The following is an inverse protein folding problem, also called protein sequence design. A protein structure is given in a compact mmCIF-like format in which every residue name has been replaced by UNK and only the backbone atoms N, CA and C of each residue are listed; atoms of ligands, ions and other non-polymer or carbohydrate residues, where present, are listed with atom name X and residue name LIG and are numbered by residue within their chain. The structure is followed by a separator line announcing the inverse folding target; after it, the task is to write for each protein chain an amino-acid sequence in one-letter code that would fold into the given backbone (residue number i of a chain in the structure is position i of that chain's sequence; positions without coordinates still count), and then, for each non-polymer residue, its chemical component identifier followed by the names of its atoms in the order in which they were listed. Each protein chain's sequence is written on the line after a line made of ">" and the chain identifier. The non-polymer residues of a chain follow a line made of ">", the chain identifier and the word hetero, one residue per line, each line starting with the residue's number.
data_IF_007729056470
#
_entry.id   IF_007729056470
#
_cell.length_a   1.000
_cell.length_b   1.000
_cell.length_c   1.000
_cell.angle_alpha   90.00
_cell.angle_beta   90.00
_cell.angle_gamma   90.00
#
_symmetry.space_group_name_H-M   'P 1'
#
loop_
_entity.id
_entity.type
_entity.pdbx_description
1 polymer ?
#
# COMPACT_ATOMS: atom_id res chain seq x y z
N UNK A 1 -10.15 -13.25 25.27
CA UNK A 1 -10.24 -12.45 24.91
C UNK A 1 -10.13 -11.58 23.09
N UNK A 2 -10.88 -11.32 22.70
CA UNK A 2 -10.56 -11.21 21.09
C UNK A 2 -9.24 -10.69 20.66
N UNK A 3 -7.97 -10.97 19.91
CA UNK A 3 -6.75 -10.74 19.67
C UNK A 3 -7.62 -9.82 18.18
N UNK A 4 -8.16 -9.65 17.63
CA UNK A 4 -7.91 -8.67 16.68
C UNK A 4 -8.38 -7.40 17.14
N UNK A 5 -9.13 -7.09 18.42
CA UNK A 5 -9.10 -6.06 18.77
C UNK A 5 -8.36 -5.50 19.96
N UNK A 6 -6.88 -6.15 20.03
CA UNK A 6 -5.80 -6.00 20.78
C UNK A 6 -4.81 -4.64 19.96
N UNK A 7 -4.62 -3.54 20.75
CA UNK A 7 -3.84 -2.69 20.29
C UNK A 7 -2.81 -3.39 19.41
N UNK A 8 -1.95 -2.71 18.79
CA UNK A 8 -0.66 -2.52 18.19
C UNK A 8 0.22 -1.73 18.04
N UNK A 9 1.26 -1.81 18.66
CA UNK A 9 2.58 -1.01 18.91
C UNK A 9 3.18 -1.14 18.03
N UNK A 10 3.96 -0.20 16.92
CA UNK A 10 5.13 0.04 15.97
C UNK A 10 6.07 1.31 16.76
N UNK A 11 7.07 1.02 16.84
CA UNK A 11 7.83 2.39 17.05
C UNK A 11 6.91 3.47 18.13
N UNK A 12 6.60 4.58 18.22
CA UNK A 12 6.27 5.29 19.14
C UNK A 12 4.59 5.49 18.73
N UNK A 13 4.11 4.53 17.86
CA UNK A 13 2.45 4.64 17.47
C UNK A 13 2.04 3.49 17.97
N UNK A 14 0.75 3.37 18.11
CA UNK A 14 -0.02 2.36 19.36
C UNK A 14 -1.26 2.74 18.34
N UNK A 15 -1.31 1.85 17.38
CA UNK A 15 -2.72 1.56 16.58
C UNK A 15 -3.55 0.93 17.41
N UNK A 16 -4.90 1.22 17.40
CA UNK A 16 -6.00 0.36 18.73
C UNK A 16 -6.37 -0.76 18.26
N UNK A 17 -6.53 -1.01 17.36
CA UNK A 17 -7.00 -2.65 17.12
C UNK A 17 -6.34 -3.06 15.50
N UNK A 18 -6.08 -4.27 15.24
CA UNK A 18 -5.49 -4.84 14.32
C UNK A 18 -6.04 -5.05 12.84
N UNK A 19 -7.65 -4.21 12.67
CA UNK A 19 -8.41 -3.97 11.76
C UNK A 19 -7.84 -2.92 10.70
N UNK A 20 -7.53 -2.92 9.52
CA UNK A 20 -6.43 -1.67 9.01
C UNK A 20 -7.75 -1.63 7.22
N UNK A 21 -7.90 -0.34 7.31
CA UNK A 21 -8.03 0.18 6.05
C UNK A 21 -6.92 0.11 4.84
N UNK A 22 -6.98 -1.11 3.66
CA UNK A 22 -6.37 -1.01 2.73
C UNK A 22 -6.18 0.70 1.83
N UNK A 23 -4.88 0.55 1.35
CA UNK A 23 -4.93 1.92 0.23
C UNK A 23 -6.22 1.70 -1.07
N UNK A 24 -6.87 2.18 -1.03
CA UNK A 24 -7.38 2.05 -2.33
C UNK A 24 -8.15 3.08 -2.73
N UNK A 25 -7.50 2.99 -4.26
CA UNK A 25 -7.08 4.28 -5.60
C UNK A 25 -9.25 5.02 -5.67
N UNK A 26 -9.03 5.82 -5.38
CA UNK A 26 -10.39 6.47 -5.49
C UNK A 26 -10.33 7.17 -6.74
N UNK A 27 -9.64 7.58 -7.59
CA UNK A 27 -10.06 8.66 -9.13
C UNK A 27 -10.23 9.65 -8.70
N UNK A 28 -10.07 10.68 -7.80
CA UNK A 28 -11.01 11.40 -7.23
C UNK A 28 -10.67 12.92 -7.20
N UNK A 29 -9.27 12.76 -7.20
CA UNK A 29 -8.75 14.35 -6.81
C UNK A 29 -8.87 14.97 -8.18
N UNK A 30 -8.18 16.23 -8.03
CA UNK A 30 -8.16 17.18 -9.32
C UNK A 30 -7.35 17.06 -10.31
N UNK A 31 -7.75 16.82 -11.46
CA UNK A 31 -6.83 16.85 -12.79
C UNK A 31 -6.00 17.47 -13.29
N UNK A 32 -6.55 18.81 -12.95
CA UNK A 32 -5.99 20.17 -13.53
C UNK A 32 -6.26 21.16 -12.14
N UNK A 33 -5.53 22.61 -12.94
CA UNK A 33 -5.32 23.76 -11.86
C UNK A 33 -4.75 23.67 -10.82
N UNK A 34 -4.31 24.47 -9.71
CA UNK A 34 -3.85 24.52 -8.09
C UNK A 34 -3.53 23.46 -7.35
N UNK A 35 -5.07 23.15 -7.62
CA UNK A 35 -5.31 21.65 -7.07
C UNK A 35 -5.11 20.77 -6.93
N UNK A 36 -4.62 20.29 -7.96
CA UNK A 36 -4.28 18.40 -9.01
C UNK A 36 -3.45 18.19 -8.14
N UNK A 37 -3.92 16.34 -7.68
CA UNK A 37 -3.72 15.36 -6.82
C UNK A 37 -3.83 15.76 -5.09
N UNK A 38 -4.69 17.18 -4.73
CA UNK A 38 -5.00 17.22 -3.40
C UNK A 38 -6.18 16.63 -3.53
N UNK A 39 -6.58 15.78 -1.84
CA UNK A 39 -7.70 15.06 -1.77
C UNK A 39 -8.89 15.84 -1.30
N UNK A 40 -9.74 15.73 -2.08
CA UNK A 40 -11.42 16.41 -2.28
C UNK A 40 -12.38 16.05 -0.71
N UNK A 41 -13.64 16.69 -1.12
CA UNK A 41 -14.84 16.19 0.13
C UNK A 41 -14.94 14.30 -0.40
N UNK A 42 -14.78 14.26 -1.29
CA UNK A 42 -14.76 12.86 -1.48
C UNK A 42 -13.86 12.01 -0.72
N UNK A 43 -12.71 12.23 -0.37
CA UNK A 43 -11.78 11.66 0.37
C UNK A 43 -11.86 11.82 1.85
N UNK A 44 -12.16 12.55 2.04
CA UNK A 44 -12.59 13.13 3.70
C UNK A 44 -13.86 12.03 3.70
N UNK A 45 -14.88 12.21 3.19
CA UNK A 45 -16.18 11.46 3.39
C UNK A 45 -15.67 9.80 3.83
N UNK A 46 -15.09 9.63 2.53
CA UNK A 46 -14.60 8.12 2.27
C UNK A 46 -13.53 7.66 3.21
N UNK A 47 -12.93 8.16 3.98
CA UNK A 47 -11.40 7.87 4.98
C UNK A 47 -12.40 7.98 6.31
N UNK A 48 -12.90 8.89 6.33
CA UNK A 48 -13.30 9.49 7.64
C UNK A 48 -14.82 8.21 8.27
N UNK A 49 -15.25 7.91 7.30
CA UNK A 49 -16.64 7.19 7.37
C UNK A 49 -15.66 5.75 8.20
N UNK A 50 -14.67 5.18 7.27
CA UNK A 50 -14.30 4.34 7.96
C UNK A 50 -13.17 4.44 9.59
N UNK A 51 -13.24 5.14 9.66
CA UNK A 51 -12.81 5.69 11.16
C UNK A 51 -13.94 5.78 11.88
N UNK A 52 -14.61 6.51 11.74
CA UNK A 52 -16.10 6.12 12.59
C UNK A 52 -16.50 4.58 12.38
N UNK A 53 -16.14 4.12 11.73
CA UNK A 53 -16.51 2.65 11.87
C UNK A 53 -15.89 1.69 12.47
N UNK A 54 -14.78 2.61 12.80
CA UNK A 54 -13.75 2.00 14.13
C UNK A 54 -12.45 0.84 13.32
N UNK A 55 -11.89 1.08 12.26
CA UNK A 55 -10.57 0.94 11.61
C UNK A 55 -9.85 1.37 12.38
N UNK A 56 -8.42 0.38 13.05
CA UNK A 56 -7.80 1.52 13.93
C UNK A 56 -6.74 2.26 13.08
N UNK A 57 -6.50 1.83 11.83
CA UNK A 57 -5.53 2.37 11.29
C UNK A 57 -6.30 2.89 9.68
N UNK A 58 -6.20 3.89 9.14
CA UNK A 58 -6.95 4.19 7.93
C UNK A 58 -6.13 4.87 6.81
N UNK A 59 -5.05 3.81 5.85
CA UNK A 59 -4.37 4.23 4.89
C UNK A 59 -4.82 4.78 3.93
N UNK A 60 -4.41 5.89 3.52
CA UNK A 60 -5.00 6.96 2.01
C UNK A 60 -4.35 6.20 1.27
N UNK A 61 -5.07 6.41 -0.07
CA UNK A 61 -4.63 4.92 -1.35
C UNK A 61 -3.52 5.67 -1.77
N UNK A 62 -3.07 4.80 -3.07
CA UNK A 62 -1.57 4.70 -3.85
C UNK A 62 -1.50 6.59 -3.80
N UNK A 63 -0.54 7.34 -3.29
CA UNK A 63 -0.33 8.31 -3.68
C UNK A 63 0.98 8.71 -4.09
N UNK A 64 0.91 9.88 -5.88
CA UNK A 64 1.89 9.77 -6.15
C UNK A 64 2.87 10.92 -6.07
N UNK A 65 4.18 10.38 -5.92
CA UNK A 65 5.50 10.93 -5.83
C UNK A 65 6.21 12.25 -6.69
N UNK A 66 5.63 11.71 -8.03
CA UNK A 66 6.06 13.04 -8.93
C UNK A 66 4.46 13.14 -9.70
N UNK A 67 4.43 14.14 -10.35
CA UNK A 67 3.31 14.67 -11.16
C UNK A 67 3.10 14.28 -12.50
N UNK A 68 4.24 13.55 -13.09
CA UNK A 68 4.08 12.38 -14.29
C UNK A 68 4.13 11.25 -14.23
N UNK A 69 4.24 10.59 -12.69
CA UNK A 69 4.22 9.77 -12.49
C UNK A 69 3.26 9.18 -11.74
N UNK A 70 2.10 9.61 -12.75
CA UNK A 70 0.30 9.54 -12.03
C UNK A 70 -0.20 7.71 -12.53
N UNK A 71 -1.34 7.26 -11.82
CA UNK A 71 -1.60 5.90 -12.84
C UNK A 71 -2.93 6.49 -13.70
N UNK A 72 -3.62 7.95 -13.00
CA UNK A 72 -4.41 8.66 -13.60
C UNK A 72 -4.06 10.34 -13.41
N UNK A 73 -5.01 11.33 -14.19
CA UNK A 73 -4.70 12.29 -13.95
C UNK A 73 -5.46 12.52 -12.98
N UNK A 74 -6.39 11.39 -12.20
CA UNK A 74 -7.19 11.80 -10.68
C UNK A 74 -6.54 11.55 -9.70
N UNK A 75 -5.01 10.78 -9.99
CA UNK A 75 -4.77 10.31 -8.69
C UNK A 75 -4.45 11.38 -7.83
N UNK A 76 -3.83 11.39 -6.50
CA UNK A 76 -3.72 11.72 -4.72
C UNK A 76 -2.35 11.98 -5.47
N UNK A 77 -1.25 12.99 -4.63
CA UNK A 77 -0.19 13.38 -4.94
C UNK A 77 0.81 13.93 -3.85
N UNK A 78 1.96 13.90 -3.77
CA UNK A 78 2.96 14.97 -2.97
C UNK A 78 3.66 15.30 -3.15
N UNK A 79 3.86 15.83 -4.35
CA UNK A 79 4.90 15.67 -5.39
C UNK A 79 5.34 17.68 -5.18
N UNK A 80 4.23 18.63 -4.38
CA UNK A 80 4.56 19.59 -4.49
C UNK A 80 4.08 20.28 -2.92
N UNK A 81 4.93 21.61 -2.58
CA UNK A 81 4.61 21.77 -0.98
C UNK A 81 3.10 22.65 -1.07
N UNK A 82 2.26 22.42 -2.20
CA UNK A 82 1.07 22.97 -2.00
C UNK A 82 -0.11 21.93 -1.57
N UNK A 83 0.46 20.63 -1.75
CA UNK A 83 -0.78 19.34 -1.10
C UNK A 83 -0.28 19.33 0.44
N UNK A 84 0.73 19.51 0.97
CA UNK A 84 0.33 18.93 2.76
C UNK A 84 -0.67 19.70 3.26
N UNK A 85 -1.13 20.76 2.90
CA UNK A 85 -2.31 21.78 3.59
C UNK A 85 -3.59 20.98 3.75
N UNK A 86 -3.70 19.94 2.65
CA UNK A 86 -5.02 19.72 2.04
C UNK A 86 -5.32 18.21 2.73
N UNK A 87 -3.92 17.60 2.66
CA UNK A 87 -4.04 15.82 3.98
C UNK A 87 -3.86 16.49 4.83
N UNK A 88 -3.41 17.38 5.67
CA UNK A 88 -3.34 17.83 7.00
C UNK A 88 -4.89 17.77 7.35
N UNK A 89 -5.73 18.03 6.59
CA UNK A 89 -7.45 18.24 6.72
C UNK A 89 -7.95 17.06 7.06
N UNK A 90 -7.88 16.24 6.25
CA UNK A 90 -7.61 14.77 6.49
C UNK A 90 -7.19 13.93 7.47
N UNK A 91 -6.00 14.46 7.71
CA UNK A 91 -5.18 13.55 8.88
C UNK A 91 -6.30 14.40 9.81
N UNK A 92 -6.19 15.62 10.15
CA UNK A 92 -6.93 15.87 11.66
C UNK A 92 -7.98 15.04 12.08
N UNK A 93 -9.10 14.75 10.70
CA UNK A 93 -10.68 14.26 11.03
C UNK A 93 -10.26 12.85 11.43
N UNK A 94 -9.12 12.12 10.99
CA UNK A 94 -8.62 10.45 11.02
C UNK A 94 -8.43 11.10 12.36
N UNK A 95 -7.64 11.39 13.11
CA UNK A 95 -7.14 11.36 14.36
C UNK A 95 -8.38 11.59 15.32
N UNK A 96 -8.88 12.77 15.03
CA UNK A 96 -10.74 13.10 15.33
C UNK A 96 -11.43 12.18 16.01
N UNK A 97 -11.53 10.83 14.65
CA UNK A 97 -12.19 9.67 14.97
C UNK A 97 -11.87 8.87 15.44
N UNK A 98 -10.35 8.60 16.41
CA UNK A 98 -9.90 7.56 17.09
C UNK A 98 -8.88 6.67 15.96
N UNK A 99 -8.98 6.96 14.38
CA UNK A 99 -8.09 5.67 13.52
C UNK A 99 -6.51 6.85 13.69
N UNK A 100 -5.06 5.93 13.41
CA UNK A 100 -4.11 6.12 13.02
C UNK A 100 -3.76 6.69 11.12
N UNK A 101 -3.67 7.69 11.11
CA UNK A 101 -3.49 8.09 9.85
C UNK A 101 -2.56 7.57 8.99
N UNK A 102 -2.49 7.00 7.60
CA UNK A 102 -1.18 6.36 7.24
C UNK A 102 -1.54 6.98 5.86
N UNK A 103 -0.38 7.02 5.11
CA UNK A 103 -0.06 7.12 3.63
C UNK A 103 0.73 5.99 2.84
N UNK A 104 0.04 5.90 1.58
CA UNK A 104 0.86 4.91 1.00
C UNK A 104 1.17 5.68 -0.47
N UNK A 105 2.65 5.78 -0.59
CA UNK A 105 3.61 6.36 -1.41
C UNK A 105 3.67 5.71 -3.06
N UNK A 106 3.66 5.93 -3.90
CA UNK A 106 3.50 5.08 -4.93
C UNK A 106 4.21 5.75 -5.94
N UNK A 107 4.92 5.19 -7.05
CA UNK A 107 4.81 5.39 -8.39
C UNK A 107 4.46 4.46 -9.73
N UNK A 108 3.79 4.38 -10.71
CA UNK A 108 3.00 3.50 -11.10
C UNK A 108 4.10 2.96 -12.28
N UNK A 109 5.00 3.57 -12.34
CA UNK A 109 5.97 2.70 -13.72
C UNK A 109 5.44 2.72 -14.77
N UNK A 110 5.60 1.65 -15.35
CA UNK A 110 4.93 1.22 -16.56
C UNK A 110 3.02 1.05 -16.59
N UNK A 111 2.66 1.75 -15.97
CA UNK A 111 1.16 1.66 -15.66
C UNK A 111 0.81 2.92 -15.49
N UNK A 112 2.08 4.08 -16.00
CA UNK A 112 1.02 5.14 -15.40
C UNK A 112 0.21 5.37 -16.84
N UNK A 113 -0.80 5.84 -16.82
CA UNK A 113 -1.84 7.03 -17.63
C UNK A 113 -3.22 6.16 -17.93
N UNK A 114 -2.99 4.65 -17.03
CA UNK A 114 -4.12 3.68 -17.44
C UNK A 114 -5.33 4.87 -17.57
N UNK A 115 -5.86 5.58 -16.50
CA UNK A 115 -6.80 6.26 -16.37
C UNK A 115 -7.90 5.42 -15.43
N UNK A 116 -9.46 5.89 -15.10
CA UNK A 116 -9.89 5.67 -14.57
C UNK A 116 -11.03 4.77 -14.82
N UNK A 117 -11.25 3.32 -13.70
CA UNK A 117 -11.97 2.19 -14.47
C UNK A 117 -13.05 2.06 -15.29
N UNK A 118 -13.91 2.83 -14.39
CA UNK A 118 -15.40 3.37 -15.06
C UNK A 118 -15.69 4.20 -16.04
N UNK A 119 -14.64 4.80 -16.71
CA UNK A 119 -14.86 5.58 -17.74
C UNK A 119 -14.71 5.20 -19.24
N UNK A 120 -15.07 5.14 -20.10
CA UNK A 120 -14.59 5.14 -21.54
C UNK A 120 -13.45 5.57 -21.91
N UNK A 121 -12.74 5.13 -22.61
CA UNK A 121 -11.80 5.30 -23.33
C UNK A 121 -11.34 6.85 -23.10
N UNK A 122 -10.48 6.83 -22.22
CA UNK A 122 -9.41 8.05 -21.90
C UNK A 122 -8.60 8.38 -22.31
N UNK A 123 -8.84 9.28 -23.55
CA UNK A 123 -7.40 9.94 -24.18
C UNK A 123 -6.30 9.53 -23.82
N UNK A 124 -5.03 9.46 -24.44
CA UNK A 124 -3.80 9.45 -23.98
C UNK A 124 -3.07 10.75 -23.01
N UNK A 125 -2.72 10.23 -21.96
CA UNK A 125 -2.15 11.65 -21.67
C UNK A 125 -0.64 11.89 -22.06
N UNK A 126 -0.18 12.47 -22.64
CA UNK A 126 1.08 13.09 -22.76
C UNK A 126 1.92 13.48 -21.79
N UNK A 127 1.63 13.94 -20.73
CA UNK A 127 2.00 14.86 -19.39
C UNK A 127 2.33 13.22 -18.32
N UNK A 128 1.74 12.26 -18.45
CA UNK A 128 1.97 11.08 -17.99
C UNK A 128 3.03 10.46 -18.52
N UNK A 129 4.22 10.15 -17.72
CA UNK A 129 5.25 9.81 -18.57
C UNK A 129 5.55 7.80 -17.80
N UNK A 130 5.72 7.11 -18.55
CA UNK A 130 5.70 5.85 -18.30
C UNK A 130 7.12 5.36 -18.40
N UNK A 131 7.62 4.88 -17.26
CA UNK A 131 9.17 4.51 -16.75
C UNK A 131 8.89 3.20 -16.12
N UNK A 132 10.09 2.35 -16.35
CA UNK A 132 10.19 1.09 -16.02
C UNK A 132 11.89 0.58 -16.00
N UNK A 133 12.66 -0.23 -15.07
CA UNK A 133 13.83 -0.91 -15.21
C UNK A 133 14.25 -1.21 -16.99
N UNK A 134 12.90 -1.79 -17.71
CA UNK A 134 13.53 -2.33 -18.88
C UNK A 134 12.19 -1.62 -19.87
N UNK A 135 12.34 -1.79 -21.17
CA UNK A 135 11.24 -1.10 -22.07
C UNK A 135 10.13 -2.14 -22.45
N UNK A 136 9.66 -3.07 -21.49
CA UNK A 136 8.58 -4.32 -21.59
C UNK A 136 7.45 -3.60 -20.99
N UNK A 137 6.37 -3.60 -22.04
CA UNK A 137 5.09 -3.46 -22.04
C UNK A 137 4.05 -4.09 -20.61
N UNK A 138 3.30 -3.58 -20.19
CA UNK A 138 2.21 -4.50 -19.34
C UNK A 138 0.94 -4.90 -20.58
N UNK A 139 0.62 -5.80 -20.75
CA UNK A 139 -0.45 -5.96 -21.59
C UNK A 139 -0.66 -4.99 -22.90
N UNK A 140 -1.48 -4.51 -23.64
CA UNK A 140 -1.76 -3.95 -24.63
C UNK A 140 -1.43 -2.47 -23.92
N UNK A 141 -0.64 -1.79 -22.60
CA UNK A 141 -0.09 -0.85 -22.70
C UNK A 141 1.35 -0.20 -23.35
N UNK A 142 1.56 0.84 -23.90
CA UNK A 142 2.59 1.14 -24.40
C UNK A 142 3.58 0.87 -24.03
N UNK A 143 5.28 0.28 -24.10
CA UNK A 143 6.14 0.10 -23.87
C UNK A 143 6.97 1.17 -22.57
N UNK A 144 7.18 1.45 -21.56
CA UNK A 144 7.71 2.47 -20.60
C UNK A 144 9.03 2.75 -21.29
N UNK A 145 9.72 3.83 -20.66
CA UNK A 145 10.64 4.77 -21.45
C UNK A 145 12.12 3.68 -20.23
N UNK A 146 12.88 3.04 -20.45
CA UNK A 146 14.25 2.49 -19.52
C UNK A 146 14.53 3.67 -18.81
N UNK A 147 14.65 3.94 -17.46
CA UNK A 147 15.16 4.83 -16.58
C UNK A 147 16.56 4.29 -16.42
N UNK A 148 17.42 5.54 -16.86
CA UNK A 148 18.59 5.79 -16.97
C UNK A 148 18.98 5.93 -15.17
N UNK A 149 20.36 5.41 -14.77
CA UNK A 149 20.81 5.61 -13.43
C UNK A 149 20.56 6.91 -12.86
N UNK A 150 20.89 8.00 -13.55
CA UNK A 150 20.65 9.22 -13.02
C UNK A 150 18.78 9.40 -12.89
N UNK A 151 18.13 8.91 -13.91
CA UNK A 151 16.24 8.96 -13.59
C UNK A 151 16.31 7.70 -12.75
N UNK A 152 16.60 6.95 -12.13
CA UNK A 152 16.45 6.41 -10.98
C UNK A 152 16.47 6.67 -10.03
N UNK A 153 18.16 7.84 -9.19
CA UNK A 153 18.16 8.87 -8.45
C UNK A 153 17.59 9.82 -8.17
N UNK A 154 16.91 10.36 -9.14
CA UNK A 154 15.81 11.44 -9.28
C UNK A 154 14.53 10.86 -8.49
N UNK A 155 14.00 9.59 -9.03
CA UNK A 155 12.74 9.01 -8.61
C UNK A 155 13.21 8.50 -6.80
N UNK A 156 14.45 8.03 -6.93
CA UNK A 156 14.51 7.90 -5.15
C UNK A 156 14.38 9.47 -4.09
N UNK A 157 14.91 10.39 -4.83
CA UNK A 157 15.20 11.70 -4.08
C UNK A 157 13.09 12.06 -4.51
N UNK A 158 12.52 11.90 -5.37
CA UNK A 158 10.85 12.03 -5.29
C UNK A 158 10.16 11.48 -4.31
N UNK A 159 10.63 10.18 -3.86
CA UNK A 159 10.13 9.29 -2.65
C UNK A 159 10.54 10.20 -1.14
N UNK A 160 11.62 10.62 -1.30
CA UNK A 160 12.26 11.13 -0.05
C UNK A 160 11.41 12.27 0.14
N UNK A 161 11.23 13.00 -0.55
CA UNK A 161 10.44 14.32 -0.68
C UNK A 161 8.98 14.19 -0.40
N UNK A 162 8.14 13.44 -1.28
CA UNK A 162 7.12 12.71 -0.78
C UNK A 162 6.66 12.50 0.95
N UNK A 163 8.00 11.56 1.37
CA UNK A 163 7.93 11.29 2.52
C UNK A 163 8.10 12.56 3.83
N UNK A 164 8.67 13.61 3.23
CA UNK A 164 8.75 14.40 3.88
C UNK A 164 7.61 15.45 4.21
N UNK A 165 6.99 15.34 2.96
CA UNK A 165 5.63 16.09 2.59
C UNK A 165 4.47 15.23 3.45
N UNK A 166 4.70 14.15 3.67
CA UNK A 166 3.63 13.36 4.30
C UNK A 166 4.27 13.98 5.71
N UNK A 167 5.24 13.60 6.08
CA UNK A 167 5.27 14.44 7.69
C UNK A 167 4.83 15.33 8.16
N UNK A 168 4.95 16.19 6.86
CA UNK A 168 4.12 18.30 7.15
C UNK A 168 2.95 18.08 7.22
N UNK A 169 2.47 17.19 6.66
CA UNK A 169 0.63 16.44 6.95
C UNK A 169 -0.07 16.11 7.87
N UNK A 170 0.98 15.76 8.70
CA UNK A 170 0.93 14.82 10.10
C UNK A 170 0.58 13.61 10.05
N UNK A 171 0.97 13.15 8.98
CA UNK A 171 0.61 11.55 8.85
C UNK A 171 1.55 10.47 10.10
N UNK A 172 0.77 9.80 10.63
CA UNK A 172 1.64 8.82 12.03
C UNK A 172 2.17 7.40 11.23
N UNK A 173 1.89 6.94 10.24
CA UNK A 173 2.71 5.93 9.37
C UNK A 173 3.10 6.02 8.39
N UNK A 174 3.93 5.53 7.48
CA UNK A 174 4.15 5.64 5.75
C UNK A 174 4.09 4.44 5.03
N UNK A 175 3.65 4.01 4.38
CA UNK A 175 4.07 2.75 3.05
C UNK A 175 4.71 3.09 2.21
N UNK A 176 5.20 2.14 1.72
CA UNK A 176 5.98 2.47 0.40
C UNK A 176 5.54 1.30 -0.36
N UNK A 177 4.83 1.37 -1.74
CA UNK A 177 4.30 0.65 -2.49
C UNK A 177 5.02 0.06 -3.88
N UNK A 178 5.51 -1.11 -3.05
CA UNK A 178 6.69 -1.75 -3.87
C UNK A 178 5.80 -3.25 -4.32
N UNK A 179 4.40 -3.05 -4.59
CA UNK A 179 3.69 -4.10 -5.07
C UNK A 179 2.95 -4.12 -6.44
N UNK A 180 2.32 -5.02 -7.31
CA UNK A 180 1.16 -4.54 -7.97
C UNK A 180 1.53 -4.42 -9.21
N UNK A 181 3.26 -4.90 -9.78
CA UNK A 181 3.96 -4.47 -11.39
C UNK A 181 4.03 -2.78 -10.99
N UNK A 182 3.76 -2.14 -10.14
CA UNK A 182 4.27 -0.74 -10.19
C UNK A 182 5.88 -0.46 -9.98
N UNK A 183 6.29 0.84 -9.90
CA UNK A 183 7.32 1.05 -10.44
C UNK A 183 8.94 0.26 -9.29
N UNK A 184 8.53 -0.07 -8.10
CA UNK A 184 9.02 -0.83 -7.30
C UNK A 184 9.58 -2.51 -7.46
N UNK A 185 8.13 -2.75 -7.52
CA UNK A 185 7.81 -4.13 -8.17
C UNK A 185 8.67 -4.19 -9.14
N UNK A 186 8.29 -3.85 -10.00
CA UNK A 186 9.06 -3.92 -12.01
C UNK A 186 10.37 -4.20 -11.74
N UNK A 187 11.22 -3.26 -10.82
CA UNK A 187 12.62 -3.52 -10.60
C UNK A 187 13.03 -4.94 -9.84
N UNK A 188 12.29 -5.22 -8.89
CA UNK A 188 12.16 -6.59 -7.87
C UNK A 188 11.91 -7.58 -9.14
N UNK A 189 11.09 -7.76 -9.57
CA UNK A 189 10.66 -8.76 -10.63
C UNK A 189 11.94 -8.90 -11.70
N UNK A 190 11.76 -10.33 -12.03
CA UNK A 190 13.15 -10.73 -12.79
C UNK A 190 12.02 -10.83 -14.35
N UNK A 191 10.72 -10.53 -14.31
CA UNK A 191 10.02 -10.96 -15.51
C UNK A 191 9.92 -9.34 -16.33
N UNK A 192 10.41 -8.36 -15.43
CA UNK A 192 9.89 -6.74 -15.72
C UNK A 192 11.46 -6.26 -15.53
N UNK A 193 12.74 -6.66 -15.44
CA UNK A 193 13.70 -6.21 -15.10
C UNK A 193 14.77 -6.58 -15.70
N UNK A 194 15.31 -6.33 -16.87
CA UNK A 194 15.92 -7.24 -18.01
C UNK A 194 17.56 -6.27 -17.99
N UNK A 195 17.75 -5.37 -16.72
CA UNK A 195 19.04 -4.72 -16.46
C UNK A 195 19.99 -6.12 -16.08
N UNK A 196 21.32 -4.91 -17.09
CA UNK A 196 22.43 -5.59 -17.03
C UNK A 196 23.87 -5.09 -16.17
N UNK A 197 23.19 -3.40 -15.82
CA UNK A 197 24.03 -2.73 -15.01
C UNK A 197 23.67 -3.23 -12.93
N UNK A 198 23.88 -2.11 -12.34
CA UNK A 198 23.43 -2.48 -10.77
C UNK A 198 22.30 -2.38 -10.44
N UNK A 199 21.72 -2.47 -11.17
CA UNK A 199 20.04 -2.59 -10.90
C UNK A 199 19.22 -4.05 -11.27
N UNK A 200 19.96 -4.47 -11.79
CA UNK A 200 19.43 -6.01 -12.75
C UNK A 200 20.29 -7.01 -12.44
N UNK A 201 19.74 -8.20 -12.78
CA UNK A 201 20.08 -9.23 -13.33
C UNK A 201 20.36 -10.17 -11.56
N UNK A 202 21.28 -9.76 -10.54
CA UNK A 202 20.70 -10.93 -9.34
C UNK A 202 20.00 -10.29 -8.57
N UNK A 203 19.24 -11.06 -7.42
CA UNK A 203 18.36 -11.01 -6.81
C UNK A 203 18.75 -9.50 -6.18
N UNK A 204 20.17 -9.28 -5.30
CA UNK A 204 20.80 -8.17 -4.65
C UNK A 204 20.45 -7.00 -5.32
N UNK A 205 20.82 -7.08 -6.94
CA UNK A 205 21.10 -5.79 -7.70
C UNK A 205 19.67 -5.45 -7.84
N UNK A 206 18.98 -6.34 -7.99
CA UNK A 206 17.14 -6.09 -8.29
C UNK A 206 16.53 -5.59 -6.95
N UNK A 207 16.99 -5.69 -5.94
CA UNK A 207 16.53 -5.38 -4.64
C UNK A 207 17.12 -3.37 -4.77
N UNK A 208 18.44 -3.65 -4.92
CA UNK A 208 18.52 -2.13 -5.51
C UNK A 208 17.96 -0.47 -4.84
N UNK A 209 17.15 -1.11 -5.89
CA UNK A 209 15.93 0.07 -5.99
C UNK A 209 15.28 -0.09 -4.59
N UNK A 210 14.69 -0.75 -4.45
CA UNK A 210 13.71 -0.85 -3.12
C UNK A 210 14.31 -0.54 -2.01
N UNK A 211 15.56 -0.64 -1.94
CA UNK A 211 16.67 -0.66 -0.73
C UNK A 211 17.08 1.02 -0.62
N UNK A 212 17.19 1.70 -1.54
CA UNK A 212 18.05 3.09 -2.11
C UNK A 212 16.72 4.13 -1.75
N UNK A 213 15.26 3.58 -1.90
CA UNK A 213 13.88 4.32 -1.55
C UNK A 213 13.66 4.23 -0.16
N UNK A 214 13.56 2.78 0.61
CA UNK A 214 13.37 2.50 1.78
C UNK A 214 14.60 4.06 2.38
N UNK A 215 16.04 3.83 2.00
CA UNK A 215 16.51 4.33 3.26
C UNK A 215 16.41 5.98 3.14
N UNK A 216 15.79 6.18 1.68
CA UNK A 216 15.89 8.13 1.23
C UNK A 216 14.56 8.49 1.68
N UNK A 217 13.92 7.17 1.70
CA UNK A 217 12.36 7.64 2.75
C UNK A 217 12.63 7.76 4.37
N UNK A 218 13.33 7.05 4.67
CA UNK A 218 13.50 6.53 6.16
C UNK A 218 14.62 7.93 6.88
N UNK A 219 15.14 8.17 5.96
CA UNK A 219 15.84 9.69 6.27
C UNK A 219 15.62 11.05 6.72
N UNK A 220 13.80 10.78 5.96
CA UNK A 220 13.20 12.19 5.87
C UNK A 220 11.42 12.08 6.52
N UNK A 221 11.61 10.58 7.28
CA UNK A 221 10.69 9.96 8.26
C UNK A 221 10.66 10.04 9.54
N UNK A 222 10.19 10.43 10.38
CA UNK A 222 10.82 10.79 11.76
C UNK A 222 11.01 8.80 12.28
N UNK A 223 12.17 9.14 13.19
CA UNK A 223 12.06 7.63 13.61
C UNK A 223 11.62 6.90 14.72
N UNK A 224 10.88 7.68 14.82
CA UNK A 224 9.43 7.55 16.08
C UNK A 224 8.05 6.97 15.53
N UNK A 225 8.14 7.08 13.89
CA UNK A 225 7.09 6.72 13.38
C UNK A 225 7.45 5.96 12.57
N UNK A 226 6.68 4.63 12.31
CA UNK A 226 6.80 3.37 11.11
C UNK A 226 6.49 4.06 10.52
N UNK A 227 7.37 2.90 9.08
CA UNK A 227 7.67 2.65 8.07
C UNK A 227 6.98 1.23 7.27
N UNK A 228 5.85 1.59 6.82
CA UNK A 228 5.58 0.06 6.22
C UNK A 228 6.62 0.18 4.70
N UNK A 229 6.29 -2.10 4.06
CA UNK A 229 6.24 -1.76 2.86
C UNK A 229 5.40 -2.84 2.08
N UNK A 230 4.61 -2.61 0.78
CA UNK A 230 4.20 -3.37 0.69
C UNK A 230 4.43 -4.05 -0.38
N UNK A 231 4.66 -5.42 -0.43
CA UNK A 231 5.04 -6.46 -1.64
C UNK A 231 3.98 -7.31 -2.26
N UNK A 232 4.44 -7.22 -3.07
CA UNK A 232 3.81 -8.79 -3.97
C UNK A 232 4.50 -9.72 -3.71
N UNK A 233 4.03 -11.00 -2.51
CA UNK A 233 4.86 -11.91 -2.34
C UNK A 233 5.68 -12.88 -3.27
N UNK A 234 4.40 -13.36 -4.45
CA UNK A 234 4.94 -13.80 -5.79
C UNK A 234 4.25 -13.26 -6.73
N UNK A 235 4.77 -13.41 -8.06
CA UNK A 235 3.99 -12.87 -9.29
C UNK A 235 3.46 -13.95 -9.61
N UNK A 236 3.22 -15.43 -9.10
CA UNK A 236 2.36 -16.56 -9.76
C UNK A 236 3.06 -17.44 -11.29
N UNK A 237 3.97 -16.74 -10.90
CA UNK A 237 4.81 -17.45 -12.67
C UNK A 237 5.33 -18.65 -12.79
N UNK A 238 6.01 -18.85 -11.16
CA UNK A 238 7.37 -19.64 -11.04
C UNK A 238 6.02 -20.78 -10.02
N UNK A 239 5.94 -22.05 -11.23
CA UNK A 239 5.23 -23.41 -10.88
C UNK A 239 3.79 -23.28 -10.84
N UNK A 240 3.62 -22.67 -11.48
CA UNK A 240 1.90 -22.58 -11.70
C UNK A 240 1.62 -22.26 -13.43
N UNK A 241 0.94 -23.79 -14.09
CA UNK A 241 0.76 -24.14 -14.85
C UNK A 241 2.21 -24.82 -16.01
N UNK A 242 1.46 -25.09 -17.21
CA UNK A 242 1.94 -25.71 -18.11
C UNK A 242 3.58 -25.14 -18.81
N UNK A 243 3.71 -23.64 -18.60
CA UNK A 243 4.80 -23.08 -18.48
C UNK A 243 5.37 -22.10 -17.32
N UNK A 244 6.13 -22.41 -17.16
CA UNK A 244 6.90 -22.10 -15.87
C UNK A 244 7.92 -20.53 -16.46
N UNK A 245 7.24 -19.45 -16.12
CA UNK A 245 8.53 -18.13 -16.54
C UNK A 245 8.84 -17.62 -14.83
N UNK A 246 9.95 -17.20 -15.26
CA UNK A 246 10.91 -16.41 -14.31
C UNK A 246 9.90 -15.61 -13.53
N UNK A 247 9.99 -15.29 -12.22
CA UNK A 247 9.35 -14.62 -11.31
C UNK A 247 9.77 -14.31 -10.33
N UNK A 248 9.16 -13.39 -9.44
CA UNK A 248 9.04 -13.25 -7.97
C UNK A 248 8.38 -14.07 -7.14
N UNK A 249 9.35 -14.98 -6.29
CA UNK A 249 8.62 -15.46 -5.49
C UNK A 249 8.97 -15.81 -4.01
N UNK A 250 7.89 -15.99 -3.31
CA UNK A 250 7.86 -16.48 -1.32
C UNK A 250 9.15 -16.15 -1.04
N UNK A 251 10.34 -17.04 -1.51
CA UNK A 251 11.64 -17.04 -0.95
C UNK A 251 12.24 -15.35 -1.51
N UNK A 252 12.62 -14.86 -2.64
CA UNK A 252 12.95 -13.61 -2.81
C UNK A 252 12.46 -13.04 -2.10
N UNK A 253 10.92 -13.18 -1.65
CA UNK A 253 10.45 -11.85 -0.74
C UNK A 253 10.41 -11.98 1.32
N UNK A 254 11.10 -13.51 1.21
CA UNK A 254 11.56 -13.52 2.31
C UNK A 254 13.26 -12.66 2.54
N UNK A 255 13.70 -12.48 1.87
CA UNK A 255 15.14 -12.26 1.75
C UNK A 255 14.98 -10.81 1.34
N UNK A 256 14.20 -10.06 0.64
CA UNK A 256 13.87 -8.94 0.84
C UNK A 256 13.67 -8.42 1.66
N UNK A 257 12.28 -8.89 3.13
CA UNK A 257 11.89 -8.47 3.91
C UNK A 257 12.89 -8.81 5.00
N UNK A 258 14.15 -9.30 5.22
CA UNK A 258 15.16 -9.47 6.20
C UNK A 258 16.20 -8.02 5.97
N UNK A 259 16.34 -7.57 4.16
CA UNK A 259 16.89 -6.56 3.88
C UNK A 259 16.21 -5.20 4.24
N UNK A 260 14.72 -5.25 4.19
CA UNK A 260 14.18 -4.19 4.44
C UNK A 260 14.11 -3.88 6.09
N UNK A 261 13.74 -5.13 6.68
CA UNK A 261 14.14 -4.80 8.24
C UNK A 261 15.21 -4.42 8.68
N UNK A 262 16.51 -4.28 7.92
CA UNK A 262 17.61 -4.10 8.57
C UNK A 262 17.90 -2.47 8.06
N UNK A 263 17.07 -2.01 6.72
CA UNK A 263 16.72 -0.37 6.19
C UNK A 263 15.63 0.22 7.34
N UNK A 264 14.77 -0.63 8.17
CA UNK A 264 13.99 0.13 8.96
C UNK A 264 12.95 0.01 8.73
N UNK A 265 12.04 -0.81 7.71
CA UNK A 265 10.86 -0.99 7.48
C UNK A 265 10.24 -1.80 8.84
N UNK A 266 9.48 -1.25 9.34
CA UNK A 266 8.92 -2.31 10.39
C UNK A 266 7.57 -3.26 10.50
N UNK A 267 7.05 -3.04 9.53
CA UNK A 267 5.88 -4.31 9.02
C UNK A 267 6.00 -3.99 7.17
N UNK A 268 5.49 -5.55 6.61
CA UNK A 268 5.11 -6.05 5.83
C UNK A 268 3.80 -6.04 5.32
N UNK A 269 3.00 -5.26 4.37
CA UNK A 269 1.48 -5.56 4.00
C UNK A 269 2.37 -6.66 2.98
N UNK A 270 1.64 -7.80 3.18
CA UNK A 270 1.96 -8.67 2.47
C UNK A 270 0.79 -9.22 1.27
N UNK A 271 0.83 -8.69 -0.20
CA UNK A 271 -0.24 -9.06 -1.25
C UNK A 271 0.19 -9.94 -2.09
N UNK A 272 0.16 -9.69 -3.10
CA UNK A 272 0.38 -10.61 -4.69
C UNK A 272 -0.19 -10.45 -5.83
N UNK A 273 0.79 -10.55 -6.69
CA UNK A 273 1.12 -10.63 -8.12
C UNK A 273 0.71 -9.55 -9.11
N UNK A 274 0.29 -9.16 -9.98
CA UNK A 274 -0.27 -7.53 -10.66
C UNK A 274 1.10 -7.29 -11.25
N UNK A 275 1.84 -8.09 -11.69
CA UNK A 275 3.12 -8.13 -12.62
C UNK A 275 3.15 -8.05 -13.79
N UNK A 276 2.04 -8.88 -14.77
CA UNK A 276 1.65 -9.27 -15.66
C UNK A 276 0.34 -9.65 -15.73
N UNK A 277 -0.78 -8.81 -16.60
CA UNK A 277 -1.80 -9.49 -16.83
C UNK A 277 -2.75 -10.61 -16.80
N UNK A 278 -1.80 -11.74 -17.11
CA UNK A 278 -1.66 -13.24 -17.51
C UNK A 278 -1.66 -13.96 -16.34
N UNK A 279 -1.45 -13.60 -15.94
CA UNK A 279 -0.85 -14.43 -13.96
C UNK A 279 -2.17 -15.36 -13.91
N UNK A 280 -2.31 -16.50 -13.59
CA UNK A 280 -3.49 -17.31 -13.25
C UNK A 280 -2.83 -17.64 -11.52
N UNK A 281 -4.23 -16.80 -10.78
CA UNK A 281 -4.32 -16.32 -9.72
C UNK A 281 -5.41 -17.13 -9.05
N UNK A 282 -4.95 -18.34 -8.00
CA UNK A 282 -6.34 -19.17 -7.04
C UNK A 282 -6.86 -18.10 -6.38
N UNK A 283 -7.80 -17.43 -6.59
CA UNK A 283 -8.26 -16.43 -5.86
C UNK A 283 -9.67 -17.13 -4.82
N UNK A 284 -9.48 -16.88 -3.68
CA UNK A 284 -10.59 -18.19 -2.75
C UNK A 284 -9.91 -17.33 -1.22
N UNK A 285 -11.21 -16.97 -0.39
CA UNK A 285 -10.75 -16.21 1.00
C UNK A 285 -9.81 -16.44 1.55
N UNK A 286 -9.12 -15.28 1.90
CA UNK A 286 -7.69 -15.68 2.54
C UNK A 286 -6.71 -16.00 1.39
N UNK A 287 -6.67 -15.86 0.49
CA UNK A 287 -5.88 -16.25 -0.53
C UNK A 287 -3.99 -15.74 -0.56
N UNK A 288 -4.07 -14.60 0.13
CA UNK A 288 -2.75 -14.47 0.40
C UNK A 288 -1.82 -14.83 2.21
N UNK A 289 -2.74 -15.25 2.89
CA UNK A 289 -2.79 -14.55 4.50
C UNK A 289 -1.63 -15.97 4.46
N UNK A 290 -1.44 -16.98 3.82
CA UNK A 290 -0.20 -18.15 3.59
C UNK A 290 0.93 -17.58 3.37
N UNK A 291 0.74 -16.18 2.58
CA UNK A 291 2.83 -15.81 2.09
C UNK A 291 2.81 -14.85 3.05
N UNK A 292 2.03 -14.05 4.26
CA UNK A 292 2.05 -13.44 4.95
C UNK A 292 2.77 -14.41 6.33
N UNK A 293 2.16 -15.41 6.20
CA UNK A 293 2.35 -16.31 7.78
C UNK A 293 3.83 -16.77 7.31
N UNK A 294 4.34 -16.95 5.75
CA UNK A 294 5.64 -17.34 5.75
C UNK A 294 6.49 -16.67 5.85
N UNK A 295 6.64 -15.61 5.52
CA UNK A 295 7.46 -14.37 5.45
C UNK A 295 7.11 -14.06 7.28
N UNK A 296 6.23 -14.01 7.99
CA UNK A 296 6.86 -13.69 9.66
C UNK A 296 7.43 -14.54 9.72
N UNK A 297 7.18 -15.91 9.53
CA UNK A 297 7.85 -16.89 10.35
C UNK A 297 9.40 -17.20 9.81
N UNK A 298 9.09 -17.02 9.02
CA UNK A 298 10.81 -16.84 8.72
C UNK A 298 11.83 -15.78 8.69
N UNK A 299 11.30 -14.70 9.08
CA UNK A 299 12.34 -13.17 9.26
C UNK A 299 11.79 -12.60 10.62
N UNK A 300 10.30 -12.72 11.18
CA UNK A 300 10.17 -12.47 12.15
C UNK A 300 9.61 -10.75 12.21
N UNK A 301 9.55 -10.53 10.90
CA UNK A 301 9.03 -9.13 10.69
C UNK A 301 7.78 -9.17 10.77
N UNK A 302 6.98 -8.08 11.69
CA UNK A 302 6.18 -8.01 11.73
C UNK A 302 4.97 -7.74 10.33
N UNK A 303 3.80 -8.33 10.41
CA UNK A 303 3.11 -8.70 8.85
C UNK A 303 1.86 -7.82 8.69
N UNK A 304 1.31 -7.83 7.58
CA UNK A 304 -0.21 -7.58 7.67
C UNK A 304 -0.77 -8.36 6.59
N UNK A 305 -1.60 -9.14 6.66
CA UNK A 305 -2.78 -9.86 5.56
C UNK A 305 -3.74 -9.38 4.81
N UNK A 306 -3.84 -9.31 3.70
CA UNK A 306 -4.93 -8.84 2.73
C UNK A 306 -5.47 -9.98 1.60
N UNK A 307 -6.64 -9.88 1.55
CA UNK A 307 -7.07 -10.84 0.26
C UNK A 307 -8.13 -11.64 0.67
N UNK A 308 -9.33 -10.78 0.31
CA UNK A 308 -10.75 -11.71 0.56
C UNK A 308 -10.73 -11.67 1.95
N UNK A 309 -10.70 -11.27 3.32
CA UNK A 309 -10.59 -11.14 3.58
C UNK A 309 -12.24 -10.78 4.23
N UNK A 310 -13.02 -10.93 4.72
CA UNK A 310 -14.51 -10.75 4.54
C UNK A 310 -15.54 -10.70 6.27
N UNK A 311 -15.03 -12.36 6.95
CA UNK A 311 -15.71 -13.07 7.84
C UNK A 311 -14.96 -12.24 9.39
N UNK A 312 -15.34 -11.77 10.69
CA UNK A 312 -14.68 -11.39 11.84
C UNK A 312 -13.95 -12.40 12.22
N UNK A 313 -14.63 -13.81 11.74
CA UNK A 313 -14.05 -15.49 12.39
C UNK A 313 -12.84 -15.51 12.09
N UNK A 314 -13.00 -15.06 10.30
CA UNK A 314 -11.72 -15.36 9.60
C UNK A 314 -10.83 -14.27 10.16
N UNK A 315 -10.74 -12.80 9.92
CA UNK A 315 -10.02 -11.82 10.38
C UNK A 315 -9.42 -12.57 12.26
N UNK A 316 -10.24 -12.69 12.90
CA UNK A 316 -9.63 -13.38 14.11
C UNK A 316 -8.78 -14.30 14.42
N UNK A 317 -9.19 -15.13 13.35
CA UNK A 317 -8.46 -16.59 13.31
C UNK A 317 -6.90 -16.34 12.42
N UNK A 318 -7.11 -15.34 12.19
CA UNK A 318 -5.57 -15.03 11.17
C UNK A 318 -4.61 -14.41 12.30
N UNK A 319 -5.34 -13.41 12.82
CA UNK A 319 -4.07 -12.86 14.30
C UNK A 319 -3.83 -13.66 15.26
N UNK A 320 -5.58 -14.59 15.64
CA UNK A 320 -5.02 -15.62 16.58
C UNK A 320 -3.87 -16.30 16.61
N UNK A 321 -3.77 -17.27 15.42
CA UNK A 321 -3.21 -18.33 14.67
C UNK A 321 -1.25 -17.56 14.49
N UNK A 322 -1.45 -16.60 14.67
CA UNK A 322 -0.49 -15.75 14.59
C UNK A 322 -0.37 -15.73 12.77
N UNK A 323 -1.06 -15.68 12.06
CA UNK A 323 -0.09 -15.77 10.60
C UNK A 323 0.05 -14.19 10.13
N UNK A 324 -0.47 -13.61 10.60
CA UNK A 324 -0.07 -12.04 10.33
C UNK A 324 -0.36 -11.01 11.69
N UNK A 325 0.36 -9.93 11.79
CA UNK A 325 -0.37 -8.88 13.27
C UNK A 325 -0.83 -8.45 13.22
N UNK A 326 -1.53 -8.40 11.84
CA UNK A 326 -2.86 -6.96 11.55
C UNK A 326 -3.61 -7.32 9.94
N UNK A 327 -4.69 -7.34 9.94
CA UNK A 327 -5.77 -7.28 8.22
C UNK A 327 -5.67 -5.89 7.75
N UNK A 328 -5.39 -5.95 6.62
CA UNK A 328 -5.94 -5.02 5.88
C UNK A 328 -7.51 -5.31 4.91
N UNK A 329 -8.37 -4.45 4.88
CA UNK A 329 -9.35 -4.78 4.31
C UNK A 329 -9.27 -3.72 3.73
N UNK A 330 -9.56 -4.32 2.02
CA UNK A 330 -9.72 -3.48 1.30
C UNK A 330 -11.47 -3.20 0.43
N UNK A 331 -11.75 -4.07 -0.24
CA UNK A 331 -12.84 -3.88 -0.75
C UNK A 331 -14.33 -4.35 0.02
N UNK A 332 -13.96 -5.05 1.04
CA UNK A 332 -14.96 -5.35 2.36
C UNK A 332 -15.27 -3.76 2.87
N UNK A 333 -14.33 -3.08 3.07
CA UNK A 333 -14.66 -1.67 4.01
C UNK A 333 -14.77 -0.99 2.67
N UNK A 334 -14.88 -1.24 0.86
CA UNK A 334 -15.61 -0.39 0.44
C UNK A 334 -17.22 -0.34 0.74
N UNK A 335 -18.16 -2.14 0.79
CA UNK A 335 -19.58 -2.35 0.80
C UNK A 335 -19.80 -1.50 2.47
N UNK A 336 -19.38 -2.07 3.29
CA UNK A 336 -19.51 -1.58 4.40
C UNK A 336 -17.95 -0.66 5.46
N UNK A 337 -18.43 0.77 5.36
CA UNK A 337 -17.61 1.10 6.52
C UNK A 337 -17.26 0.64 8.13
N UNK A 338 -18.77 0.07 8.37
CA UNK A 338 -18.89 -0.19 9.84
C UNK A 338 -18.57 -1.53 9.79
N UNK A 339 -18.15 -2.39 9.17
CA UNK A 339 -17.90 -4.11 9.02
C UNK A 339 -17.03 -4.09 10.92
N UNK A 340 -15.76 -3.37 11.45
CA UNK A 340 -15.29 -3.32 12.30
C UNK A 340 -15.88 -3.16 13.52
N UNK A 341 -16.70 -2.64 13.26
CA UNK A 341 -18.03 -2.83 14.11
C UNK A 341 -19.33 -3.82 14.83
N UNK A 342 -19.63 -4.15 13.56
CA UNK A 342 -20.28 -5.10 13.44
C UNK A 342 -19.40 -6.60 13.64
N UNK A 343 -17.96 -6.56 13.21
CA UNK A 343 -17.17 -7.79 13.62
C UNK A 343 -17.02 -7.42 14.97
N UNK A 344 -17.21 -6.15 16.13
CA UNK A 344 -16.49 -6.33 17.40
C UNK A 344 -17.76 -6.84 17.96
N UNK A 345 -19.35 -6.71 17.57
CA UNK A 345 -20.36 -7.16 18.22
C UNK A 345 -20.44 -8.97 17.81
N UNK A 346 -20.32 -9.30 16.98
CA UNK A 346 -20.06 -10.90 16.31
C UNK A 346 -19.39 -12.01 17.47
N UNK A 347 -17.82 -10.68 17.94
CA UNK A 347 -16.43 -11.44 18.74
C UNK A 347 -16.94 -11.28 20.19
N UNK A 348 -18.25 -10.68 20.40
CA UNK A 348 -18.69 -10.25 21.83
C UNK A 348 -17.76 -9.07 22.43
N UNK A 349 -17.18 -8.10 21.75
CA UNK A 349 -16.46 -7.08 22.08
C UNK A 349 -17.28 -5.90 21.61
N UNK A 350 -16.38 -5.03 22.69
CA UNK A 350 -17.18 -3.67 23.44
C UNK A 350 -16.25 -2.78 22.33
N UNK A 351 -16.51 -1.81 21.40
CA UNK A 351 -16.32 -1.21 20.84
C UNK A 351 -16.38 -0.11 20.84
N UNK A 352 -15.60 0.86 21.77
CA UNK A 352 -15.99 2.62 21.71
C UNK A 352 -16.68 3.44 20.55
N UNK A 353 -17.75 3.88 20.54
CA UNK A 353 -18.37 4.71 19.58
C UNK A 353 -18.30 6.22 19.65
N UNK A 354 -18.08 6.81 18.66
CA UNK A 354 -18.56 8.24 18.45
C UNK A 354 -19.88 8.62 19.29
N UNK A 355 -19.53 9.76 20.00
CA UNK A 355 -20.62 10.36 21.02
C UNK A 355 -22.14 10.41 20.22
N UNK A 356 -21.66 10.52 19.28
CA UNK A 356 -23.24 10.69 18.47
C UNK A 356 -24.01 9.85 18.35
N UNK A 357 -23.26 8.53 18.22
CA UNK A 357 -23.51 6.98 17.88
C UNK A 357 -24.22 6.06 19.23
N UNK A 358 -23.56 6.98 20.31
CA UNK A 358 -24.02 5.95 21.41
C UNK A 358 -24.97 5.52 21.67
N UNK A 359 -26.01 6.02 21.21
CA UNK A 359 -27.60 5.10 21.60
C UNK A 359 -27.67 3.71 20.08
N UNK A 360 -26.93 4.01 19.73
CA UNK A 360 -26.79 2.52 18.25
C UNK A 360 -26.20 1.83 18.99
N UNK A 361 -24.95 2.09 19.57
CA UNK A 361 -24.14 1.01 20.37
C UNK A 361 -24.06 1.14 21.84
N UNK A 362 -25.49 0.85 22.40
CA UNK A 362 -25.09 0.62 23.65
C UNK A 362 -24.04 -0.55 24.78
N UNK A 363 -23.39 -0.27 25.56
CA UNK A 363 -22.51 -1.23 26.18
C UNK A 363 -23.74 -1.86 26.58
N UNK A 364 -22.64 -2.82 26.58
CA UNK A 364 -23.00 -4.24 27.18
C UNK A 364 -22.95 -4.05 28.89
#
# INVERSE_FOLDING_TARGET
>A
MSQLFQPLTLRGVTIPNRIWMSPMMQYSAPAEGPETGTPTDWHLQHLVSRAVGGAGLVMVEATSVSAEGRSSAYDLGLWNDHQPPAFARVVRALCDSGAVPAIQLNHPGRKAGIGRPWADAHPPRPDLRRVGPSPLAFGAVPAPHELTTHAIADVVEEFARAARRAHLAGFHALEIHGAHGYLVHSFLSPQTNQRTDAYGGTLERRMRFALEVVDAVRAQWPQELPLFFRTSATDWLAGHGSETRPGWTVDDTTHLARALMAHGVDLLDVSTGGIVPDATIPVSPGYQVTFSAQVRARTGIPTAAVGLITEPEQAERIIGLGEADAVFLGRELLRDPYWPRRAAHSLGVTLPAPPQYARAFPRR
#
